data_IF_532357407634
#
_entry.id   IF_532357407634
#
_cell.length_a   1.000
_cell.length_b   1.000
_cell.length_c   1.000
_cell.angle_alpha   90.00
_cell.angle_beta   90.00
_cell.angle_gamma   90.00
#
_symmetry.space_group_name_H-M   'P 1'
#
loop_
_entity.id
_entity.type
_entity.pdbx_description
1 polymer ?
#
# COMPACT_ATOMS: atom_id res chain seq x y z
N UNK A 1 -15.80 -8.66 7.38
CA UNK A 1 -14.91 -8.33 6.27
C UNK A 1 -15.38 -6.41 6.63
N UNK A 2 -14.64 -5.43 5.52
CA UNK A 2 -14.90 -4.35 5.84
C UNK A 2 -14.73 -3.74 4.45
N UNK A 3 -15.10 -2.65 4.51
CA UNK A 3 -15.21 -2.03 3.01
C UNK A 3 -14.25 -0.03 2.83
N UNK A 4 -13.19 -0.78 2.34
CA UNK A 4 -11.95 0.37 1.91
C UNK A 4 -12.70 1.41 1.36
N UNK A 5 -13.74 1.35 0.36
CA UNK A 5 -14.23 2.48 -0.30
C UNK A 5 -15.42 1.60 -0.72
N UNK A 6 -16.28 2.13 -1.91
CA UNK A 6 -17.25 1.67 -2.72
C UNK A 6 -16.82 0.97 -3.55
N UNK A 7 -15.73 0.64 -3.60
CA UNK A 7 -15.18 -0.61 -4.99
C UNK A 7 -13.78 -1.76 -4.15
N UNK A 8 -13.69 -1.03 -3.03
CA UNK A 8 -12.20 -1.84 -2.66
C UNK A 8 -13.06 -2.39 -1.22
N UNK A 9 -12.99 -3.66 -1.26
CA UNK A 9 -13.21 -4.59 0.51
C UNK A 9 -12.07 -5.11 0.77
N UNK A 10 -11.90 -4.97 1.89
CA UNK A 10 -10.98 -6.18 2.53
C UNK A 10 -11.90 -7.65 2.98
N UNK A 11 -10.80 -7.92 3.15
CA UNK A 11 -11.54 -9.47 4.62
C UNK A 11 -10.46 -10.12 4.74
N UNK A 12 -10.49 -10.67 6.46
CA UNK A 12 -9.48 -11.65 7.06
C UNK A 12 -9.57 -13.05 6.45
N UNK A 13 -10.81 -13.08 5.33
CA UNK A 13 -10.77 -14.86 4.51
C UNK A 13 -10.74 -14.06 3.34
N UNK A 14 -10.11 -14.99 2.59
CA UNK A 14 -10.15 -14.32 0.99
C UNK A 14 -11.59 -15.44 0.02
N UNK A 15 -12.23 -16.24 0.84
CA UNK A 15 -13.68 -16.69 0.39
C UNK A 15 -14.46 -15.48 0.52
N UNK A 16 -14.64 -14.99 1.40
CA UNK A 16 -15.82 -14.22 2.43
C UNK A 16 -15.81 -13.06 1.56
N UNK A 17 -15.57 -12.86 -0.13
CA UNK A 17 -16.06 -11.55 -0.83
C UNK A 17 -17.07 -11.40 -0.98
N UNK A 18 -17.67 -10.74 -1.33
CA UNK A 18 -19.04 -10.08 -1.59
C UNK A 18 -19.49 -10.33 -3.09
N UNK A 19 -20.72 -11.42 -3.82
CA UNK A 19 -20.34 -10.83 -5.10
C UNK A 19 -20.93 -9.73 -5.93
N UNK A 20 -20.36 -9.86 -6.87
CA UNK A 20 -19.50 -8.75 -8.01
C UNK A 20 -18.12 -8.07 -7.28
N UNK A 21 -17.69 -8.49 -6.50
CA UNK A 21 -16.03 -7.81 -6.03
C UNK A 21 -14.96 -9.76 -6.19
N UNK A 22 -14.10 -9.38 -7.16
CA UNK A 22 -13.07 -9.91 -7.45
C UNK A 22 -11.95 -9.77 -6.90
N UNK A 23 -11.35 -10.77 -5.90
CA UNK A 23 -10.07 -10.62 -5.27
C UNK A 23 -8.92 -10.59 -6.02
N UNK A 24 -7.85 -9.50 -5.45
CA UNK A 24 -7.05 -8.83 -6.13
C UNK A 24 -6.14 -9.75 -6.82
N UNK A 25 -5.85 -11.02 -5.97
CA UNK A 25 -5.22 -12.31 -6.49
C UNK A 25 -5.58 -13.07 -7.89
N UNK A 26 -6.60 -12.55 -8.31
CA UNK A 26 -7.15 -13.19 -9.88
C UNK A 26 -7.35 -12.06 -10.69
N UNK A 27 -6.71 -10.98 -10.59
CA UNK A 27 -6.89 -9.87 -11.39
C UNK A 27 -5.48 -9.68 -11.99
N UNK A 28 -5.26 -9.12 -13.16
CA UNK A 28 -3.87 -8.80 -13.83
C UNK A 28 -3.63 -7.35 -13.22
N UNK A 29 -2.77 -7.48 -11.70
CA UNK A 29 -2.09 -6.14 -11.12
C UNK A 29 -0.84 -5.85 -11.90
N UNK A 30 -0.82 -4.59 -11.68
CA UNK A 30 0.72 -3.83 -12.30
C UNK A 30 0.96 -3.69 -11.09
N UNK A 31 2.67 -3.93 -10.60
CA UNK A 31 2.98 -3.95 -9.43
C UNK A 31 4.10 -2.78 -9.69
N UNK A 32 4.28 -1.81 -9.19
CA UNK A 32 5.71 -0.54 -9.48
C UNK A 32 6.37 -1.04 -8.20
N UNK A 33 7.83 -1.51 -8.28
CA UNK A 33 8.54 -1.73 -7.42
C UNK A 33 9.59 -0.97 -7.62
N UNK A 34 10.80 -0.14 -6.82
CA UNK A 34 11.90 0.68 -6.95
C UNK A 34 11.92 0.98 -5.79
N UNK A 35 12.98 2.32 -5.55
CA UNK A 35 13.44 3.00 -4.15
C UNK A 35 13.02 4.02 -3.82
N UNK A 36 12.82 4.61 -3.28
CA UNK A 36 12.75 5.65 -2.93
C UNK A 36 13.49 7.08 -3.68
N UNK A 37 12.64 7.91 -4.26
CA UNK A 37 13.54 8.55 -5.73
C UNK A 37 13.49 8.13 -6.70
N UNK A 38 13.19 7.25 -7.36
CA UNK A 38 13.13 6.81 -9.13
C UNK A 38 12.68 7.65 -9.40
N UNK A 39 11.04 7.80 -8.83
CA UNK A 39 9.96 8.74 -9.79
C UNK A 39 8.77 7.73 -9.96
N UNK A 40 8.71 7.15 -9.15
CA UNK A 40 6.89 5.61 -9.06
C UNK A 40 6.00 6.94 -9.42
N UNK A 41 5.93 8.10 -8.61
CA UNK A 41 4.74 8.72 -8.32
C UNK A 41 4.66 9.72 -9.76
N UNK A 42 5.46 10.26 -10.21
CA UNK A 42 5.94 10.70 -11.62
C UNK A 42 5.13 9.95 -12.43
N UNK A 43 5.42 9.01 -12.71
CA UNK A 43 5.38 7.53 -13.53
C UNK A 43 3.91 7.69 -14.01
N UNK A 44 3.33 7.17 -12.41
CA UNK A 44 2.07 7.29 -12.41
C UNK A 44 1.17 8.72 -12.54
N UNK A 45 1.31 9.38 -12.31
CA UNK A 45 0.63 10.60 -12.92
C UNK A 45 0.76 10.89 -14.26
N UNK A 46 2.31 11.22 -15.05
CA UNK A 46 1.97 10.60 -16.04
C UNK A 46 1.17 9.73 -16.57
N UNK A 47 1.36 8.31 -16.21
CA UNK A 47 -0.05 7.58 -16.81
C UNK A 47 -1.24 7.78 -17.13
N UNK A 48 -1.52 8.19 -15.80
CA UNK A 48 -2.89 8.76 -15.77
C UNK A 48 -3.53 9.81 -16.79
N UNK A 49 -2.65 10.41 -17.30
CA UNK A 49 -2.96 11.52 -18.34
C UNK A 49 -3.22 10.55 -19.67
N UNK A 50 -2.67 9.63 -20.12
CA UNK A 50 -2.67 8.69 -21.13
C UNK A 50 -3.27 7.39 -21.34
N UNK A 51 -3.67 6.78 -20.12
CA UNK A 51 -4.08 5.63 -20.76
C UNK A 51 -5.09 5.33 -19.18
N UNK A 52 -6.04 4.92 -19.32
CA UNK A 52 -7.21 4.55 -18.08
C UNK A 52 -6.79 3.63 -17.72
N UNK A 53 -6.90 3.21 -16.12
CA UNK A 53 -6.39 2.10 -15.08
C UNK A 53 -7.24 2.78 -14.38
N UNK A 54 -7.69 1.42 -12.70
CA UNK A 54 -7.22 1.58 -11.48
C UNK A 54 -6.20 1.70 -10.74
N UNK A 55 -5.84 2.65 -9.91
CA UNK A 55 -5.03 2.86 -8.97
C UNK A 55 -5.17 3.02 -8.03
N UNK A 56 -5.12 1.73 -6.95
CA UNK A 56 -5.24 1.18 -6.00
C UNK A 56 -4.69 2.16 -4.80
N UNK A 57 -5.23 2.76 -3.48
CA UNK A 57 -4.89 3.14 -2.76
C UNK A 57 -3.61 3.44 -2.51
N UNK A 58 -2.49 4.16 -1.60
CA UNK A 58 -1.26 4.06 -1.34
C UNK A 58 -0.92 3.07 -0.08
N UNK A 59 0.01 2.70 0.15
CA UNK A 59 0.84 1.74 1.53
C UNK A 59 0.27 2.58 2.48
N UNK A 60 0.11 4.18 2.74
CA UNK A 60 -0.18 4.67 3.84
C UNK A 60 -1.85 4.42 4.52
N UNK A 61 -2.75 4.70 2.86
CA UNK A 61 -4.14 4.18 3.72
C UNK A 61 -4.32 2.82 3.65
N UNK A 62 -4.00 2.40 2.95
CA UNK A 62 -4.06 0.59 3.26
C UNK A 62 -3.41 -0.23 4.42
N UNK A 63 -2.32 0.69 4.88
CA UNK A 63 -1.75 -0.05 6.59
C UNK A 63 -2.43 0.22 7.59
N UNK A 64 -3.67 1.18 7.09
CA UNK A 64 -4.49 2.01 8.56
C UNK A 64 -5.84 1.03 8.25
N UNK A 65 -5.61 1.40 6.96
CA UNK A 65 -7.33 0.51 6.91
C UNK A 65 -7.32 -1.37 6.44
N UNK A 66 -5.81 -1.69 6.55
CA UNK A 66 -5.65 -3.64 6.79
C UNK A 66 -5.04 -3.91 7.39
N UNK A 67 -3.58 -3.19 8.10
CA UNK A 67 -2.33 -3.89 8.70
C UNK A 67 -3.06 -3.11 10.35
N UNK A 68 -3.17 -2.64 10.72
CA UNK A 68 -3.23 -1.91 11.98
C UNK A 68 -4.38 -2.23 12.48
N UNK A 69 -6.11 -2.31 11.57
CA UNK A 69 -7.16 -2.45 11.83
C UNK A 69 -7.50 -3.61 11.95
N UNK A 70 -6.64 -5.16 11.72
CA UNK A 70 -6.43 -6.56 12.00
C UNK A 70 -5.51 -6.29 13.13
N UNK A 71 -4.73 -5.71 13.71
CA UNK A 71 -4.10 -5.74 14.79
C UNK A 71 -5.01 -5.37 15.93
N UNK A 72 -5.39 -4.24 15.95
CA UNK A 72 -6.86 -3.52 16.85
C UNK A 72 -7.47 -4.56 16.95
N UNK A 73 -8.07 -5.48 15.71
CA UNK A 73 -9.08 -6.25 16.38
C UNK A 73 -8.70 -7.02 16.75
N UNK A 74 -7.50 -7.87 16.47
CA UNK A 74 -6.99 -8.85 17.10
C UNK A 74 -6.76 -9.45 18.42
N UNK A 75 -6.38 -7.76 19.34
CA UNK A 75 -6.38 -7.26 20.11
C UNK A 75 -7.57 -6.74 20.68
N UNK A 76 -8.94 -7.20 20.17
CA UNK A 76 -9.39 -6.95 21.22
C UNK A 76 -10.31 -5.23 21.43
N UNK A 77 -9.59 -4.80 20.54
CA UNK A 77 -9.78 -3.21 20.11
C UNK A 77 -10.19 -2.66 19.03
N UNK A 78 -11.21 -1.53 19.20
CA UNK A 78 -12.29 -0.63 18.38
C UNK A 78 -11.10 -0.75 17.21
N UNK A 79 -11.20 -0.51 15.85
CA UNK A 79 -11.09 -0.20 14.91
C UNK A 79 -11.17 1.50 14.68
N UNK A 80 -9.71 2.08 15.01
CA UNK A 80 -9.90 3.53 14.93
C UNK A 80 -8.60 3.75 14.54
N UNK A 81 -8.46 5.19 13.37
CA UNK A 81 -7.15 5.50 13.13
C UNK A 81 -6.10 6.01 14.50
N UNK A 82 -5.33 4.95 14.09
CA UNK A 82 -4.16 5.35 14.91
C UNK A 82 -2.76 6.30 14.38
N UNK A 83 -3.12 7.51 14.98
CA UNK A 83 -2.04 8.85 14.49
C UNK A 83 -0.51 8.67 15.22
N UNK A 84 -0.75 7.91 16.68
CA UNK A 84 0.91 7.88 17.15
C UNK A 84 1.58 7.07 16.23
N UNK A 85 2.99 7.61 16.32
CA UNK A 85 3.61 7.34 15.10
C UNK A 85 4.53 5.89 15.97
N UNK A 86 4.98 5.71 17.38
CA UNK A 86 5.37 4.79 17.48
C UNK A 86 4.60 3.66 17.67
N UNK A 87 3.19 3.72 17.86
CA UNK A 87 1.83 2.25 17.60
C UNK A 87 2.12 1.80 16.66
N UNK A 88 1.60 2.98 15.34
CA UNK A 88 2.16 2.03 14.01
C UNK A 88 3.05 1.32 13.58
N UNK A 89 4.14 1.63 14.52
CA UNK A 89 5.18 1.04 14.29
C UNK A 89 5.26 -0.37 14.99
N UNK A 90 5.20 -0.16 16.16
CA UNK A 90 4.69 -1.76 16.84
C UNK A 90 3.53 -2.35 15.86
N UNK A 91 1.95 -1.98 15.78
CA UNK A 91 1.22 -2.56 14.93
C UNK A 91 1.62 -3.58 13.58
N UNK A 92 2.14 -2.59 12.41
CA UNK A 92 2.99 -2.92 11.58
C UNK A 92 3.89 -4.35 11.67
N UNK A 93 4.80 -3.67 12.78
CA UNK A 93 5.99 -4.79 13.43
C UNK A 93 5.39 -5.96 13.76
N UNK A 94 4.48 -6.04 14.77
CA UNK A 94 3.79 -7.48 15.45
C UNK A 94 2.77 -7.86 13.71
N UNK A 95 2.56 -7.33 12.94
CA UNK A 95 1.85 -8.09 11.44
C UNK A 95 2.94 -8.63 10.64
N UNK A 96 4.28 -7.79 10.78
CA UNK A 96 4.78 -8.56 9.67
C UNK A 96 5.80 -9.91 10.73
N UNK A 97 5.84 -9.99 12.04
CA UNK A 97 6.26 -10.89 12.58
C UNK A 97 5.00 -12.16 11.84
N UNK A 98 4.09 -11.96 12.00
CA UNK A 98 2.77 -13.33 11.68
C UNK A 98 2.95 -13.47 10.61
N UNK A 99 3.05 -12.20 9.39
CA UNK A 99 2.50 -12.77 8.07
C UNK A 99 4.13 -11.97 7.52
N UNK A 100 4.88 -12.85 6.97
CA UNK A 100 6.10 -12.02 6.60
C UNK A 100 6.18 -11.50 5.35
N UNK A 101 4.87 -11.64 4.25
CA UNK A 101 4.88 -11.16 3.30
C UNK A 101 4.52 -9.32 3.64
N UNK A 102 4.00 -8.98 4.51
CA UNK A 102 3.54 -8.29 4.97
C UNK A 102 3.01 -7.36 4.62
N UNK A 103 2.89 -6.25 3.77
CA UNK A 103 2.21 -5.09 2.58
C UNK A 103 1.28 -5.95 1.43
N UNK A 104 1.89 -7.83 1.06
CA UNK A 104 1.79 -8.16 0.34
C UNK A 104 0.41 -9.37 0.91
N UNK A 105 0.82 -9.51 1.56
CA UNK A 105 -0.16 -10.41 2.30
C UNK A 105 -1.98 -9.19 2.74
N UNK A 106 -0.97 -8.14 3.04
CA UNK A 106 -2.45 -7.20 3.47
C UNK A 106 -3.15 -7.02 1.85
N UNK A 107 -2.63 -6.83 0.66
CA UNK A 107 -2.95 -7.10 -0.30
C UNK A 107 -4.07 -8.27 -0.88
N UNK A 108 -3.15 -9.48 -0.72
CA UNK A 108 -4.13 -10.48 -1.23
C UNK A 108 -5.29 -11.17 -0.64
N UNK A 109 -5.58 -9.84 0.93
CA UNK A 109 -7.00 -9.93 1.34
C UNK A 109 -7.85 -8.73 0.80
N UNK A 110 -7.64 -8.00 -0.30
CA UNK A 110 -8.03 -7.23 -1.01
C UNK A 110 -8.95 -7.87 -1.88
N UNK A 111 -10.79 -7.26 -2.23
CA UNK A 111 -11.11 -7.66 -3.34
C UNK A 111 -11.78 -6.02 -4.11
N UNK A 112 -11.59 -6.00 -5.53
CA UNK A 112 -12.31 -5.18 -6.36
C UNK A 112 -13.48 -5.48 -6.78
N UNK A 113 -14.37 -4.46 -6.87
CA UNK A 113 -15.78 -4.43 -7.64
C UNK A 113 -15.42 -4.41 -9.17
N UNK A 114 -15.92 -5.33 -10.01
CA UNK A 114 -15.75 -5.60 -11.07
C UNK A 114 -16.47 -4.75 -12.17
N UNK A 115 -17.06 -4.64 -11.93
CA UNK A 115 -18.15 -3.50 -12.63
C UNK A 115 -17.34 -1.62 -12.35
N UNK A 116 -16.86 -1.46 -11.54
CA UNK A 116 -15.53 0.26 -11.85
C UNK A 116 -14.14 -0.33 -11.85
N UNK A 117 -13.99 -1.72 -12.28
CA UNK A 117 -12.59 -1.87 -11.81
C UNK A 117 -12.11 -1.26 -13.82
N UNK A 118 -11.57 -0.39 -13.57
CA UNK A 118 -10.18 -0.29 -15.33
C UNK A 118 -9.47 -1.00 -15.02
N UNK A 119 -8.91 -1.67 -16.01
CA UNK A 119 -7.89 -2.58 -16.08
C UNK A 119 -6.83 -1.94 -17.24
N UNK A 120 -5.67 -1.84 -16.93
CA UNK A 120 -4.43 -2.62 -15.73
C UNK A 120 -5.14 -1.97 -14.48
N UNK A 121 -5.09 -2.61 -13.16
CA UNK A 121 -5.17 -2.25 -11.95
C UNK A 121 -3.92 -1.95 -11.05
N UNK A 122 -3.35 -1.16 -11.02
CA UNK A 122 -2.25 -1.14 -10.52
C UNK A 122 -1.81 -0.50 -9.08
N UNK A 123 -0.46 -0.75 -8.35
CA UNK A 123 -0.07 -0.36 -7.21
C UNK A 123 1.08 -0.40 -6.83
N UNK A 124 1.20 1.12 -6.03
CA UNK A 124 3.32 1.19 -5.61
C UNK A 124 2.77 1.18 -4.51
N UNK A 125 2.98 1.02 -3.63
CA UNK A 125 2.91 0.12 -1.98
C UNK A 125 4.10 -0.65 -1.30
N UNK A 126 4.55 -1.71 -2.57
CA UNK A 126 5.17 -2.68 -1.42
C UNK A 126 6.89 -2.15 -0.99
N UNK A 127 7.48 -2.41 -0.61
CA UNK A 127 8.44 -2.48 0.46
C UNK A 127 9.62 -3.73 0.65
N UNK A 128 10.97 -3.58 0.11
CA UNK A 128 11.53 -4.37 0.40
C UNK A 128 11.61 -5.62 -0.41
N UNK A 129 12.40 -6.70 -0.45
CA UNK A 129 12.45 -7.55 -1.30
C UNK A 129 11.71 -8.72 -0.63
N UNK A 130 11.54 -9.27 0.89
CA UNK A 130 10.62 -10.03 1.13
C UNK A 130 8.99 -9.49 1.08
N UNK A 131 8.42 -8.56 0.83
CA UNK A 131 7.21 -7.81 0.38
C UNK A 131 7.19 -8.39 -1.00
N UNK A 132 7.73 -8.19 -1.77
CA UNK A 132 8.24 -8.34 -3.68
C UNK A 132 8.25 -9.80 -4.00
N UNK A 133 8.82 -10.62 -3.10
CA UNK A 133 8.77 -11.94 -3.17
C UNK A 133 7.52 -12.62 -2.53
N UNK A 134 7.18 -12.53 -1.57
CA UNK A 134 5.85 -12.78 -1.27
C UNK A 134 4.51 -12.30 -2.24
N UNK A 135 4.52 -10.84 -2.99
CA UNK A 135 3.66 -11.35 -4.19
C UNK A 135 3.71 -11.68 -5.07
N UNK A 136 4.92 -12.26 -5.86
CA UNK A 136 5.35 -13.02 -6.74
C UNK A 136 4.44 -14.39 -6.94
N UNK A 137 4.28 -15.02 -5.43
CA UNK A 137 3.86 -16.28 -4.99
C UNK A 137 2.35 -15.96 -5.02
N UNK A 138 2.07 -14.68 -4.29
CA UNK A 138 0.34 -14.34 -4.12
C UNK A 138 -0.58 -13.99 -5.12
N UNK A 139 0.55 -13.31 -6.23
CA UNK A 139 -0.40 -12.88 -7.56
C UNK A 139 0.47 -13.44 -8.54
N UNK A 140 0.11 -14.87 -8.74
CA UNK A 140 0.49 -15.12 -10.30
C UNK A 140 0.11 -14.07 -11.75
N UNK A 141 -1.18 -13.88 -11.74
CA UNK A 141 -1.57 -12.80 -13.20
C UNK A 141 -0.94 -11.23 -13.14
N UNK A 142 0.03 -11.02 -11.57
CA UNK A 142 0.88 -9.90 -11.64
C UNK A 142 1.94 -9.32 -12.71
N UNK A 143 1.88 -8.13 -13.13
CA UNK A 143 3.23 -8.04 -13.92
C UNK A 143 4.22 -6.61 -12.87
N UNK A 144 5.18 -7.26 -12.55
CA UNK A 144 5.99 -5.94 -11.93
C UNK A 144 6.76 -5.59 -12.86
N UNK A 145 7.08 -3.68 -12.55
CA UNK A 145 7.52 -3.15 -13.64
C UNK A 145 9.05 -2.52 -12.32
N UNK A 146 9.45 -2.75 -12.54
CA UNK A 146 10.69 -2.04 -11.92
C UNK A 146 11.21 -0.75 -12.41
N UNK A 147 11.22 0.42 -11.57
CA UNK A 147 11.98 1.49 -12.01
C UNK A 147 12.99 1.93 -11.41
N UNK A 148 13.89 2.34 -12.16
CA UNK A 148 15.25 2.67 -11.75
C UNK A 148 15.76 3.56 -11.99
N UNK A 149 16.93 4.01 -11.32
CA UNK A 149 17.59 5.69 -11.31
C UNK A 149 18.63 5.33 -10.47
N UNK A 150 19.98 5.98 -11.53
CA UNK A 150 21.36 6.10 -10.91
C UNK A 150 21.08 6.97 -9.17
N UNK A 151 22.28 6.41 -8.42
CA UNK A 151 22.19 6.90 -7.32
C UNK A 151 22.16 8.55 -7.04
N UNK A 152 22.62 9.05 -7.49
CA UNK A 152 23.05 10.20 -8.09
C UNK A 152 21.93 11.54 -8.55
N UNK A 153 21.21 10.46 -8.84
CA UNK A 153 19.63 11.59 -9.24
C UNK A 153 18.16 10.96 -7.79
N UNK A 154 18.61 9.81 -8.01
CA UNK A 154 18.00 9.66 -6.73
C UNK A 154 18.34 10.60 -5.11
N UNK A 155 19.85 10.50 -5.23
CA UNK A 155 20.12 12.11 -3.42
C UNK A 155 19.58 13.17 -4.28
N UNK A 156 19.68 13.52 -5.32
CA UNK A 156 19.64 14.86 -5.62
C UNK A 156 17.67 15.35 -5.75
N UNK A 157 16.65 14.14 -5.81
CA UNK A 157 15.84 14.15 -5.81
C UNK A 157 14.74 14.14 -4.26
N UNK A 158 16.03 13.49 -3.54
CA UNK A 158 15.32 13.14 -1.78
C UNK A 158 15.92 14.56 -0.99
N UNK A 159 17.20 15.13 -1.75
CA UNK A 159 17.55 16.69 -0.87
C UNK A 159 16.65 17.67 -1.69
N UNK A 160 16.23 17.71 -2.40
CA UNK A 160 14.98 18.76 -2.88
C UNK A 160 13.72 18.14 -2.40
N UNK A 161 13.26 17.02 -2.13
CA UNK A 161 11.80 16.37 -1.48
C UNK A 161 11.24 17.51 -0.64
N UNK A 162 10.24 18.32 -0.65
CA UNK A 162 9.58 18.93 0.54
C UNK A 162 8.43 18.06 0.88
N UNK A 163 8.71 16.49 1.28
CA UNK A 163 7.63 15.74 1.35
C UNK A 163 6.48 16.43 2.85
N UNK A 164 5.36 16.64 2.97
CA UNK A 164 5.13 16.43 4.30
C UNK A 164 5.14 16.08 5.34
N UNK A 165 5.59 14.60 4.76
CA UNK A 165 6.18 13.84 6.42
C UNK A 165 7.62 13.99 6.94
N UNK A 166 8.30 15.00 6.31
CA UNK A 166 9.43 15.50 6.72
C UNK A 166 9.67 16.71 7.25
N UNK A 167 8.07 17.28 7.81
CA UNK A 167 7.92 18.27 7.99
C UNK A 167 7.47 17.69 9.86
N UNK A 168 8.71 17.87 10.71
CA UNK A 168 8.26 17.85 12.01
C UNK A 168 7.67 18.70 12.59
N UNK A 169 6.33 18.75 12.62
CA UNK A 169 5.47 19.66 13.05
C UNK A 169 6.20 19.95 14.82
N UNK A 170 7.16 21.01 15.27
CA UNK A 170 7.86 21.28 16.17
C UNK A 170 6.75 21.78 17.24
N UNK A 171 6.46 21.14 18.33
CA UNK A 171 6.18 22.58 19.11
C UNK A 171 7.25 23.43 19.38
N UNK A 172 7.07 24.76 19.35
CA UNK A 172 7.64 26.06 19.42
C UNK A 172 8.35 26.11 20.75
N UNK A 173 9.58 25.75 20.59
CA UNK A 173 10.12 25.69 22.15
C UNK A 173 10.51 26.94 23.07
N UNK A 174 9.92 26.77 23.85
CA UNK A 174 9.35 27.56 25.13
C UNK A 174 11.17 27.85 25.24
N UNK A 175 11.64 28.84 24.40
CA UNK A 175 12.76 30.03 24.97
C UNK A 175 12.08 31.06 25.94
N UNK A 176 12.20 31.17 27.18
CA UNK A 176 11.46 31.94 28.33
C UNK A 176 12.08 31.84 29.87
#
# INVERSE_FOLDING_TARGET
MKFLSDNLAFSTHPADFPAGFAPLATLPLVILVGLTGVGKSTVVAGLQRRVPFTLLPNRRALTDDTIIAAMQTEAGRPVQLETDRLKRFEYTARYRQKYPGGMAHALSRLALRQDAARQPVLFDGLRGRDEVWHAVELFPAARFVVLDAPDRVRLSRLLTRNDAFDRVEGQPGLAG
#
